data_IF_512882824169
#
_entry.id   IF_512882824169
#
_cell.length_a   1.000
_cell.length_b   1.000
_cell.length_c   1.000
_cell.angle_alpha   90.00
_cell.angle_beta   90.00
_cell.angle_gamma   90.00
#
_symmetry.space_group_name_H-M   'P 1'
#
loop_
_entity.id
_entity.type
_entity.pdbx_description
1 polymer ?
#
# COMPACT_ATOMS: atom_id res chain seq x y z
N UNK A 1 -19.31 -3.69 3.06
CA UNK A 1 -18.64 -4.60 3.08
C UNK A 1 -17.72 -4.37 1.41
N UNK A 2 -16.74 -4.80 0.93
CA UNK A 2 -16.34 -4.76 -0.58
C UNK A 2 -17.06 -5.61 -1.24
N UNK A 3 -17.31 -4.46 -2.47
CA UNK A 3 -18.19 -5.08 -3.65
C UNK A 3 -17.63 -5.84 -5.03
N UNK A 4 -16.73 -5.51 -4.94
CA UNK A 4 -15.89 -5.54 -6.27
C UNK A 4 -16.49 -4.28 -7.25
N UNK A 5 -17.04 -3.04 -6.69
CA UNK A 5 -16.92 -2.08 -7.50
C UNK A 5 -15.84 -0.89 -7.28
N UNK A 6 -14.92 -0.70 -8.15
CA UNK A 6 -13.57 0.52 -8.31
C UNK A 6 -13.71 1.54 -7.06
N UNK A 7 -15.07 2.10 -7.14
CA UNK A 7 -15.16 3.46 -6.43
C UNK A 7 -15.87 2.99 -5.14
N UNK A 8 -17.04 1.88 -5.30
CA UNK A 8 -17.06 1.20 -4.07
C UNK A 8 -16.16 0.79 -2.86
N UNK A 9 -15.35 0.25 -3.45
CA UNK A 9 -14.53 -0.53 -2.25
C UNK A 9 -13.43 0.71 -1.67
N UNK A 10 -12.80 1.78 -2.67
CA UNK A 10 -12.67 3.03 -1.72
C UNK A 10 -13.53 3.33 -1.05
N UNK A 11 -14.59 3.88 -1.04
CA UNK A 11 -15.69 4.38 -0.33
C UNK A 11 -15.68 3.78 0.76
N UNK A 12 -15.71 1.92 0.94
CA UNK A 12 -15.78 1.36 2.01
C UNK A 12 -14.44 1.62 3.12
N UNK A 13 -13.62 1.13 2.19
CA UNK A 13 -12.75 1.72 3.06
C UNK A 13 -12.09 3.47 3.83
N UNK A 14 -12.63 3.85 2.78
CA UNK A 14 -12.86 5.47 3.78
C UNK A 14 -14.35 5.38 4.83
N UNK A 15 -14.81 4.92 4.31
CA UNK A 15 -16.09 4.91 5.80
C UNK A 15 -15.17 4.07 6.68
N UNK A 16 -14.37 2.87 6.79
CA UNK A 16 -13.80 2.32 8.53
C UNK A 16 -12.57 3.45 8.99
N UNK A 17 -12.10 4.35 7.74
CA UNK A 17 -11.68 5.25 8.17
C UNK A 17 -12.07 6.45 8.71
N UNK A 18 -13.20 6.79 8.51
CA UNK A 18 -13.90 7.66 9.10
C UNK A 18 -14.63 7.55 10.56
N UNK A 19 -15.01 5.96 10.71
CA UNK A 19 -15.25 5.55 11.57
C UNK A 19 -14.26 4.92 12.76
N UNK A 20 -12.81 5.46 12.42
CA UNK A 20 -12.56 4.88 13.11
C UNK A 20 -11.81 3.02 13.32
N UNK A 21 -12.23 2.61 12.15
CA UNK A 21 -12.35 1.06 12.43
C UNK A 21 -11.09 0.31 12.35
N UNK A 22 -10.20 -0.43 12.64
CA UNK A 22 -9.18 -0.75 12.04
C UNK A 22 -9.04 -1.44 11.29
N UNK A 23 -7.98 -1.74 10.07
CA UNK A 23 -7.55 -1.96 8.87
C UNK A 23 -6.49 -2.52 8.09
N UNK A 24 -5.54 -3.22 7.85
CA UNK A 24 -4.33 -3.28 6.86
C UNK A 24 -4.92 -3.11 5.31
N UNK A 25 -3.91 -2.57 4.82
CA UNK A 25 -4.17 -2.48 3.20
C UNK A 25 -2.57 -2.67 2.63
N UNK A 26 -2.38 -3.69 2.21
CA UNK A 26 -1.37 -4.10 1.35
C UNK A 26 -1.75 -4.63 -0.26
N UNK A 27 -1.06 -3.55 -1.14
CA UNK A 27 -1.12 -3.65 -2.61
C UNK A 27 -0.27 -4.15 -3.57
N UNK A 28 -0.68 -5.23 -4.40
CA UNK A 28 0.39 -6.22 -4.92
C UNK A 28 0.03 -6.02 -6.22
N UNK A 29 1.26 -5.10 -7.01
CA UNK A 29 1.21 -4.92 -8.44
C UNK A 29 1.66 -5.86 -9.46
N UNK A 30 1.97 -5.70 -10.73
CA UNK A 30 3.32 -5.97 -11.65
C UNK A 30 4.47 -6.65 -10.76
N UNK A 31 4.99 -5.69 -10.08
CA UNK A 31 6.23 -5.65 -9.77
C UNK A 31 6.06 -6.38 -8.89
N UNK A 32 5.28 -6.61 -7.77
CA UNK A 32 5.29 -7.77 -6.10
C UNK A 32 5.53 -8.78 -7.22
N UNK A 33 4.55 -9.25 -7.64
CA UNK A 33 3.70 -10.57 -8.53
C UNK A 33 5.36 -10.61 -9.43
N UNK A 34 6.06 -9.95 -10.23
CA UNK A 34 7.39 -10.30 -10.07
C UNK A 34 8.23 -11.09 -9.56
N UNK A 35 8.45 -10.29 -8.33
CA UNK A 35 9.15 -10.98 -7.38
C UNK A 35 8.55 -12.48 -6.48
N UNK A 36 7.40 -12.20 -6.75
CA UNK A 36 6.71 -13.70 -6.31
C UNK A 36 6.73 -14.89 -6.75
N UNK A 37 6.91 -14.40 -8.39
CA UNK A 37 7.22 -15.49 -8.84
C UNK A 37 8.55 -15.40 -9.75
N UNK A 38 9.50 -15.29 -8.73
CA UNK A 38 10.63 -15.33 -8.91
C UNK A 38 11.28 -14.83 -10.20
N UNK A 39 10.69 -13.65 -10.86
CA UNK A 39 11.39 -12.71 -11.76
C UNK A 39 12.11 -11.70 -11.48
N UNK A 40 13.82 -11.53 -12.21
CA UNK A 40 14.61 -10.73 -11.97
C UNK A 40 13.77 -9.60 -12.03
N UNK A 41 14.02 -8.08 -11.61
CA UNK A 41 13.81 -7.03 -11.60
C UNK A 41 14.52 -6.04 -10.95
N UNK A 42 14.89 -4.45 -11.57
CA UNK A 42 15.79 -3.79 -11.80
C UNK A 42 14.85 -2.56 -11.57
N UNK A 43 14.69 -2.12 -10.57
CA UNK A 43 14.05 -0.82 -11.06
C UNK A 43 14.80 0.56 -9.88
N UNK A 44 16.66 0.43 -10.03
CA UNK A 44 16.75 1.16 -9.32
C UNK A 44 17.07 2.81 -9.49
N UNK A 45 17.36 2.94 -11.01
CA UNK A 45 16.79 3.95 -12.05
C UNK A 45 15.62 4.38 -11.93
N UNK A 46 14.79 4.28 -11.07
CA UNK A 46 13.61 4.94 -10.56
C UNK A 46 13.60 5.08 -9.23
N UNK A 47 15.31 4.63 -8.22
CA UNK A 47 15.04 5.01 -6.69
C UNK A 47 14.26 4.33 -6.52
N UNK A 48 13.55 3.21 -6.66
CA UNK A 48 12.58 2.27 -6.11
C UNK A 48 13.49 1.15 -5.73
N UNK A 49 13.55 -0.38 -6.32
CA UNK A 49 14.53 -1.13 -5.93
C UNK A 49 15.34 -2.31 -6.62
N UNK A 50 15.35 -3.02 -6.53
CA UNK A 50 16.38 -4.52 -7.48
C UNK A 50 16.07 -5.90 -6.60
N UNK A 51 15.15 -6.88 -7.24
CA UNK A 51 15.14 -8.48 -7.47
C UNK A 51 15.84 -9.23 -8.01
N UNK A 52 17.09 -9.29 -7.05
CA UNK A 52 17.91 -10.87 -8.09
C UNK A 52 17.83 -11.63 -7.42
N UNK A 53 16.61 -12.20 -6.82
CA UNK A 53 16.58 -13.57 -6.29
C UNK A 53 16.83 -13.56 -4.49
N UNK A 54 16.69 -12.63 -3.86
CA UNK A 54 16.72 -12.60 -2.48
C UNK A 54 15.26 -13.26 -1.84
N UNK A 55 15.89 -14.52 -1.61
CA UNK A 55 14.70 -15.63 -0.90
C UNK A 55 13.89 -15.18 -0.22
N UNK A 56 14.39 -14.47 0.68
CA UNK A 56 13.25 -13.95 1.88
C UNK A 56 12.73 -12.98 2.07
N UNK A 57 13.25 -11.72 0.88
CA UNK A 57 12.11 -11.26 0.25
C UNK A 57 11.10 -11.59 -0.78
N UNK A 58 11.32 -12.60 -0.83
CA UNK A 58 10.46 -13.20 -2.14
C UNK A 58 9.36 -14.43 -0.90
N UNK A 59 10.30 -14.66 0.26
CA UNK A 59 9.09 -15.64 1.44
C UNK A 59 8.15 -14.79 1.80
N UNK A 60 8.79 -13.87 2.68
CA UNK A 60 8.04 -12.62 3.31
C UNK A 60 7.09 -11.99 2.42
N UNK A 61 6.56 -11.40 0.91
CA UNK A 61 5.90 -10.96 0.33
C UNK A 61 4.83 -12.28 0.32
N UNK A 62 5.09 -13.32 -0.11
CA UNK A 62 4.67 -14.98 -0.37
C UNK A 62 3.67 -14.56 1.03
N UNK A 63 3.97 -14.98 1.98
CA UNK A 63 3.40 -14.62 3.10
C UNK A 63 2.30 -13.70 3.77
N UNK A 64 2.98 -12.25 2.94
CA UNK A 64 1.98 -11.43 2.71
C UNK A 64 0.84 -11.66 2.30
N UNK A 65 0.93 -11.79 0.91
CA UNK A 65 -0.19 -11.73 -0.26
C UNK A 65 -0.86 -13.23 0.48
N UNK A 66 -0.85 -14.46 1.18
CA UNK A 66 -1.55 -15.08 1.61
C UNK A 66 -1.96 -15.11 2.61
N UNK A 67 -1.83 -14.35 4.04
CA UNK A 67 -1.99 -13.59 5.02
C UNK A 67 -3.73 -13.34 5.21
N UNK A 68 -4.49 -14.35 5.90
CA UNK A 68 -5.73 -14.49 6.21
C UNK A 68 -6.21 -13.86 7.90
N UNK A 69 -6.34 -12.64 7.84
CA UNK A 69 -7.10 -11.85 9.01
C UNK A 69 -7.98 -10.86 8.85
N UNK A 70 -9.10 -10.92 9.72
CA UNK A 70 -9.80 -10.14 9.81
C UNK A 70 -9.99 -8.47 9.78
N UNK A 71 -10.46 -7.80 8.77
CA UNK A 71 -9.82 -6.67 8.48
C UNK A 71 -8.28 -6.26 7.52
N UNK A 72 -7.85 -7.14 7.20
CA UNK A 72 -6.36 -7.52 6.35
C UNK A 72 -6.94 -7.78 4.95
N UNK A 73 -6.87 -6.47 3.93
CA UNK A 73 -7.20 -5.97 2.64
C UNK A 73 -6.04 -6.44 1.58
N UNK A 74 -6.21 -7.13 0.50
CA UNK A 74 -4.92 -7.31 -0.28
C UNK A 74 -5.86 -6.53 -1.38
N UNK A 75 -4.88 -5.69 -1.91
CA UNK A 75 -5.06 -5.19 -3.16
C UNK A 75 -4.33 -6.31 -4.24
N UNK A 76 -4.90 -6.64 -5.31
CA UNK A 76 -4.07 -7.51 -6.84
C UNK A 76 -4.62 -6.38 -7.90
N UNK A 77 -3.95 -7.08 -8.64
CA UNK A 77 -3.65 -6.49 -10.08
C UNK A 77 -4.99 -6.78 -11.03
N UNK A 78 -5.42 -5.22 -12.06
CA UNK A 78 -6.38 -5.76 -12.02
C UNK A 78 -6.59 -6.61 -13.28
N UNK A 79 -7.90 -6.83 -13.59
CA UNK A 79 -7.57 -7.27 -15.12
C UNK A 79 -7.35 -6.85 -16.35
N UNK A 80 -8.37 -5.55 -16.41
CA UNK A 80 -7.88 -4.43 -17.38
C UNK A 80 -6.66 -4.11 -17.50
N UNK A 81 -5.45 -4.29 -16.77
CA UNK A 81 -4.16 -3.76 -16.57
C UNK A 81 -3.28 -4.82 -17.02
N UNK A 82 -3.39 -6.20 -16.16
CA UNK A 82 -2.60 -7.43 -16.41
C UNK A 82 -2.82 -7.99 -17.30
N UNK A 83 -4.59 -8.02 -17.53
CA UNK A 83 -5.01 -9.63 -18.53
C UNK A 83 -5.57 -10.37 -17.65
N UNK A 84 -6.44 -11.22 -17.96
CA UNK A 84 -7.40 -11.99 -17.50
C UNK A 84 -6.57 -13.57 -16.72
N UNK A 85 -5.77 -13.92 -17.24
CA UNK A 85 -5.38 -15.03 -16.74
C UNK A 85 -3.88 -14.63 -15.78
N UNK A 86 -3.42 -13.95 -15.67
CA UNK A 86 -2.68 -12.83 -14.34
C UNK A 86 -3.46 -12.94 -13.52
N UNK A 87 -4.21 -12.04 -13.52
CA UNK A 87 -5.39 -11.60 -11.98
C UNK A 87 -6.12 -12.65 -11.96
N UNK A 88 -6.91 -13.86 -12.64
CA UNK A 88 -6.84 -15.05 -12.04
C UNK A 88 -5.97 -15.82 -11.09
N UNK A 89 -4.52 -16.10 -11.68
CA UNK A 89 -3.31 -16.61 -11.30
C UNK A 89 -3.61 -15.67 -9.69
N UNK A 90 -3.54 -14.48 -9.81
CA UNK A 90 -3.30 -13.49 -8.49
C UNK A 90 -4.15 -14.32 -7.17
N UNK A 91 -5.40 -14.41 -7.45
CA UNK A 91 -6.68 -14.53 -6.68
C UNK A 91 -6.28 -16.08 -6.50
N UNK A 92 -5.93 -17.41 -7.01
CA UNK A 92 -5.45 -18.24 -6.84
C UNK A 92 -4.26 -18.42 -5.73
N UNK A 93 -3.13 -17.81 -6.11
CA UNK A 93 -2.22 -17.58 -5.01
C UNK A 93 -2.55 -17.53 -3.76
N UNK A 94 -3.03 -16.06 -3.53
CA UNK A 94 -3.40 -15.51 -2.67
C UNK A 94 -4.16 -16.22 -1.75
N UNK A 95 -5.03 -17.45 -2.48
CA UNK A 95 -6.07 -17.87 -1.42
C UNK A 95 -6.37 -17.10 -0.09
N UNK A 96 -6.70 -15.88 -0.20
CA UNK A 96 -7.56 -15.26 0.47
C UNK A 96 -8.88 -15.15 0.33
N UNK A 97 -10.22 -15.02 0.99
CA UNK A 97 -11.38 -15.04 0.68
C UNK A 97 -11.88 -13.92 -0.11
N UNK A 98 -12.54 -13.46 -1.03
CA UNK A 98 -13.30 -13.04 -1.60
C UNK A 98 -13.23 -11.45 -0.91
N UNK A 99 -14.31 -11.54 -0.17
CA UNK A 99 -14.94 -10.27 0.73
C UNK A 99 -12.99 -9.41 1.15
N UNK A 100 -12.26 -9.85 1.26
CA UNK A 100 -10.98 -9.44 1.37
C UNK A 100 -9.86 -9.23 0.01
N UNK A 101 -10.35 -9.04 -0.80
CA UNK A 101 -10.01 -8.68 -2.42
C UNK A 101 -9.97 -7.66 -2.48
N UNK A 102 -9.27 -6.43 -3.17
CA UNK A 102 -9.44 -5.47 -3.25
C UNK A 102 -8.74 -4.79 -4.92
N UNK A 103 -8.49 -3.89 -5.81
CA UNK A 103 -7.45 -3.43 -6.33
C UNK A 103 -5.84 -3.41 -5.86
N UNK A 104 -5.29 -3.52 -6.19
CA UNK A 104 -3.84 -3.13 -5.62
C UNK A 104 -3.62 -1.36 -6.55
N UNK A 105 -4.77 -0.95 -7.57
CA UNK A 105 -4.76 0.20 -8.18
C UNK A 105 -5.66 1.24 -7.29
N UNK A 106 -6.15 1.05 -6.43
CA UNK A 106 -7.81 1.39 -5.43
C UNK A 106 -7.51 2.63 -5.31
N UNK A 107 -6.39 3.55 -5.17
CA UNK A 107 -5.38 4.79 -4.98
C UNK A 107 -5.20 5.51 -6.00
N UNK A 108 -5.18 5.08 -7.27
CA UNK A 108 -5.28 5.67 -8.52
C UNK A 108 -5.95 5.16 -9.32
N UNK A 109 -5.64 5.87 -10.39
CA UNK A 109 -6.59 5.93 -11.74
C UNK A 109 -7.91 6.67 -11.09
N UNK A 110 -9.31 6.44 -11.84
CA UNK A 110 -10.39 6.84 -11.75
C UNK A 110 -10.74 7.22 -10.25
N UNK A 111 -9.93 6.64 -9.19
CA UNK A 111 -10.08 6.74 -8.16
C UNK A 111 -9.21 7.86 -7.04
N UNK A 112 -7.89 8.59 -8.10
CA UNK A 112 -7.07 9.16 -7.61
C UNK A 112 -7.79 10.92 -7.39
N UNK A 113 -8.49 11.49 -7.76
CA UNK A 113 -8.71 12.46 -7.69
C UNK A 113 -9.88 12.45 -6.35
N UNK A 114 -10.92 11.49 -6.41
CA UNK A 114 -10.99 11.08 -4.80
C UNK A 114 -10.77 10.72 -3.80
N UNK A 115 -9.02 9.75 -3.91
CA UNK A 115 -8.53 9.94 -2.98
C UNK A 115 -7.54 11.15 -2.44
N UNK A 116 -7.60 11.63 -3.11
CA UNK A 116 -6.96 13.19 -2.66
C UNK A 116 -7.88 14.27 -2.22
N UNK A 117 -8.79 14.08 -2.61
CA UNK A 117 -10.06 14.76 -2.18
C UNK A 117 -10.80 14.94 -0.94
N UNK A 118 -10.95 13.33 -1.22
CA UNK A 118 -12.15 12.72 -0.01
C UNK A 118 -11.34 11.44 1.06
N UNK A 119 -10.32 11.25 0.85
CA UNK A 119 -9.95 9.54 2.09
C UNK A 119 -8.40 10.96 2.67
N UNK A 120 -7.66 11.62 1.85
CA UNK A 120 -6.39 12.28 2.63
C UNK A 120 -6.68 13.13 3.21
N UNK A 121 -7.85 13.81 3.43
CA UNK A 121 -8.24 14.93 4.53
C UNK A 121 -8.75 14.21 5.43
N UNK A 122 -8.87 12.72 5.71
CA UNK A 122 -9.73 12.21 7.29
C UNK A 122 -8.33 11.88 7.58
N UNK A 123 -6.64 11.75 6.94
CA UNK A 123 -5.33 11.50 7.76
C UNK A 123 -5.52 12.52 9.15
N UNK A 124 -6.23 13.73 8.90
CA UNK A 124 -5.95 15.07 9.51
C UNK A 124 -6.27 14.44 11.22
N UNK A 125 -7.38 13.66 11.13
CA UNK A 125 -8.22 12.98 12.38
C UNK A 125 -7.23 11.73 12.86
N UNK A 126 -6.35 11.42 12.97
CA UNK A 126 -5.40 10.40 13.69
C UNK A 126 -3.72 11.18 13.85
N UNK A 127 -3.18 10.28 14.79
CA UNK A 127 -1.84 10.31 14.85
C UNK A 127 -1.64 9.31 13.69
N UNK A 128 -0.44 10.31 13.15
CA UNK A 128 -0.36 9.73 11.88
C UNK A 128 1.50 9.43 11.82
N UNK A 129 1.84 8.27 11.00
CA UNK A 129 3.11 7.82 11.52
C UNK A 129 3.07 8.04 10.00
N UNK A 130 4.46 8.51 8.90
CA UNK A 130 4.77 8.25 7.38
C UNK A 130 5.90 7.83 7.23
N UNK A 131 6.19 6.62 6.67
CA UNK A 131 7.45 5.81 6.22
C UNK A 131 7.26 5.93 4.59
N UNK A 132 8.10 7.15 4.30
CA UNK A 132 8.39 7.43 3.04
C UNK A 132 9.89 7.58 2.25
N UNK A 133 10.33 7.70 1.43
CA UNK A 133 11.61 8.16 0.38
C UNK A 133 11.94 9.48 0.44
N UNK A 134 11.10 10.43 0.56
CA UNK A 134 10.89 11.95 0.47
C UNK A 134 10.72 12.39 2.05
N UNK A 135 10.43 14.20 1.70
CA UNK A 135 10.01 14.54 2.81
C UNK A 135 8.78 14.76 2.67
N UNK A 136 8.05 15.04 4.42
CA UNK A 136 6.88 15.07 4.81
C UNK A 136 6.40 16.47 4.60
N UNK A 137 7.58 17.72 4.29
CA UNK A 137 6.67 19.19 4.61
C UNK A 137 5.82 19.36 4.16
N UNK A 138 5.80 19.46 2.62
CA UNK A 138 4.55 19.73 2.14
C UNK A 138 3.39 18.77 1.67
N UNK A 139 3.13 17.95 2.61
CA UNK A 139 1.80 17.18 2.63
C UNK A 139 0.82 18.43 3.04
N UNK A 140 -0.73 18.13 2.49
CA UNK A 140 -1.53 18.49 2.83
C UNK A 140 -2.42 17.97 3.62
N UNK A 141 -1.88 17.36 4.63
CA UNK A 141 -2.06 16.77 6.02
C UNK A 141 -1.31 16.54 7.26
N UNK A 142 -1.81 16.68 8.41
CA UNK A 142 -0.60 16.34 9.09
C UNK A 142 0.11 15.46 9.86
N UNK A 143 1.35 15.05 9.83
CA UNK A 143 2.22 13.93 9.99
C UNK A 143 3.20 14.15 11.91
N UNK A 144 2.57 13.56 12.22
CA UNK A 144 3.10 13.35 13.62
C UNK A 144 4.67 13.09 13.88
N UNK A 145 4.64 12.37 12.95
CA UNK A 145 5.84 11.37 13.00
C UNK A 145 6.51 10.93 11.51
N UNK A 146 7.89 11.33 11.15
CA UNK A 146 8.27 10.55 9.45
C UNK A 146 9.48 9.90 9.48
N UNK A 147 9.43 8.66 9.34
CA UNK A 147 11.02 7.84 8.80
C UNK A 147 10.94 7.77 7.67
N UNK A 148 12.24 8.73 7.40
CA UNK A 148 12.98 8.42 5.54
C UNK A 148 13.56 7.18 5.50
N UNK A 149 13.02 6.40 4.08
CA UNK A 149 13.37 5.30 3.84
C UNK A 149 14.33 5.60 2.68
N UNK A 150 15.71 4.62 2.03
CA UNK A 150 16.14 4.31 0.82
C UNK A 150 15.50 3.33 -0.12
N UNK A 151 16.50 3.52 -1.42
CA UNK A 151 16.22 2.04 -2.40
C UNK A 151 16.34 0.67 -1.57
N UNK A 152 15.94 -0.35 -2.30
CA UNK A 152 15.88 -1.41 -1.32
C UNK A 152 15.68 -1.26 0.34
N UNK A 153 14.47 -0.64 0.59
CA UNK A 153 14.44 -0.23 1.84
C UNK A 153 14.05 -1.80 2.93
N UNK A 154 13.87 -2.40 2.16
CA UNK A 154 13.60 -4.41 2.99
C UNK A 154 14.77 -4.95 3.49
N UNK A 155 16.08 -4.17 2.77
CA UNK A 155 17.34 -4.46 3.14
C UNK A 155 18.17 -3.69 4.00
N UNK A 156 17.79 -1.97 3.51
CA UNK A 156 18.67 -0.75 4.19
C UNK A 156 18.00 -0.55 5.22
N UNK A 157 16.51 -0.35 5.60
CA UNK A 157 15.95 0.32 6.65
C UNK A 157 15.11 -1.00 7.06
N UNK A 158 15.56 -1.95 7.52
CA UNK A 158 15.55 -3.00 8.30
C UNK A 158 14.89 -2.77 9.66
N UNK A 159 15.02 -1.60 10.40
CA UNK A 159 14.79 -0.91 11.51
C UNK A 159 13.37 -0.51 11.51
N UNK A 160 12.95 0.20 10.72
CA UNK A 160 11.64 0.61 10.06
C UNK A 160 10.48 -0.44 10.90
N UNK A 161 10.68 -1.73 10.97
CA UNK A 161 9.56 -2.37 11.59
C UNK A 161 9.74 -2.31 13.25
N UNK A 162 11.03 -2.28 14.29
CA UNK A 162 10.75 -2.47 15.53
C UNK A 162 10.67 -0.89 15.43
N UNK A 163 11.07 0.08 14.98
CA UNK A 163 10.51 1.70 15.42
C UNK A 163 9.33 1.58 15.51
N UNK A 164 8.52 1.19 14.09
CA UNK A 164 7.06 1.35 14.24
C UNK A 164 6.86 0.87 15.65
N UNK A 165 6.98 -0.43 15.69
CA UNK A 165 6.11 -1.74 16.67
C UNK A 165 6.48 -0.90 18.22
N UNK A 166 7.94 0.05 18.37
CA UNK A 166 7.96 0.65 19.91
C UNK A 166 7.21 2.11 19.77
N UNK A 167 6.53 2.24 18.65
CA UNK A 167 5.40 3.26 18.71
C UNK A 167 3.97 2.72 19.28
N UNK A 168 3.73 1.81 18.53
CA UNK A 168 2.12 0.86 18.43
C UNK A 168 2.54 0.84 20.11
N UNK A 169 2.96 -0.17 20.64
CA UNK A 169 3.42 -0.41 21.77
C UNK A 169 3.72 0.49 23.03
N UNK A 170 3.33 1.82 22.92
CA UNK A 170 3.66 3.40 23.46
C UNK A 170 1.76 3.82 23.23
N UNK A 171 1.25 3.42 21.98
CA UNK A 171 0.17 3.69 21.61
C UNK A 171 -1.07 4.15 22.71
N UNK A 172 -1.46 4.73 23.03
CA UNK A 172 -2.74 4.64 23.81
C UNK A 172 -4.03 5.04 22.96
N UNK A 173 -3.96 4.96 21.89
CA UNK A 173 -5.17 5.67 20.96
C UNK A 173 -4.81 4.94 19.61
N UNK A 174 -5.75 4.88 18.71
CA UNK A 174 -5.65 4.37 17.53
C UNK A 174 -4.93 4.95 16.56
N UNK A 175 -3.74 4.79 15.76
CA UNK A 175 -2.68 5.11 14.67
C UNK A 175 -3.08 4.83 13.67
N UNK A 176 -2.61 6.01 12.73
CA UNK A 176 -2.50 5.85 11.28
C UNK A 176 -0.96 5.64 10.54
N UNK A 177 -0.98 4.54 10.50
CA UNK A 177 0.68 3.93 9.35
C UNK A 177 0.61 4.49 8.09
N UNK A 178 1.23 4.97 7.54
CA UNK A 178 1.26 5.20 6.00
C UNK A 178 2.50 4.79 5.24
N UNK A 179 2.61 3.71 4.53
CA UNK A 179 3.80 3.25 4.13
C UNK A 179 4.05 4.00 2.08
N UNK A 180 5.02 4.11 2.21
CA UNK A 180 5.51 4.39 1.06
C UNK A 180 7.21 3.52 0.32
N UNK A 181 6.62 2.66 0.57
CA UNK A 181 8.11 1.82 0.73
C UNK A 181 7.75 0.48 -0.04
N UNK A 182 7.32 0.66 -1.68
CA UNK A 182 7.49 -0.50 -2.39
C UNK A 182 6.98 -1.86 -2.03
N UNK A 183 7.59 -3.10 -1.92
CA UNK A 183 7.71 -4.35 -1.76
C UNK A 183 7.58 -4.47 0.14
N UNK A 184 8.65 -3.64 0.78
CA UNK A 184 8.70 -3.47 1.92
C UNK A 184 6.83 -3.35 2.81
N UNK A 185 6.38 -1.86 2.19
CA UNK A 185 4.82 -1.89 2.34
C UNK A 185 4.07 -2.87 2.17
N UNK A 186 4.01 -3.90 1.72
CA UNK A 186 3.63 -5.20 1.61
C UNK A 186 3.86 -5.59 3.02
N UNK A 187 5.10 -6.02 3.47
CA UNK A 187 5.99 -6.52 4.31
C UNK A 187 5.19 -5.98 5.81
N UNK A 188 5.64 -4.82 5.93
CA UNK A 188 5.53 -4.14 7.13
C UNK A 188 3.54 -3.76 7.54
N UNK A 189 2.78 -3.74 6.40
CA UNK A 189 1.21 -3.84 6.39
C UNK A 189 0.75 -5.12 7.15
N UNK A 190 1.49 -6.30 6.72
CA UNK A 190 1.04 -7.82 7.70
C UNK A 190 1.76 -8.34 9.17
N UNK A 191 3.04 -8.03 8.90
CA UNK A 191 3.64 -7.79 10.28
C UNK A 191 3.12 -6.87 11.30
N UNK A 192 2.66 -5.65 10.73
CA UNK A 192 2.29 -4.45 11.95
C UNK A 192 0.71 -5.05 12.01
N UNK A 193 0.34 -5.35 11.09
CA UNK A 193 -1.08 -5.56 11.45
C UNK A 193 -1.28 -6.99 12.32
N UNK A 194 -0.77 -7.84 12.07
CA UNK A 194 -1.25 -9.16 12.71
C UNK A 194 -0.48 -9.22 13.90
N UNK A 195 0.73 -8.00 14.61
CA UNK A 195 1.11 -8.00 16.21
C UNK A 195 0.32 -6.66 17.13
N UNK A 196 -0.53 -5.75 15.78
CA UNK A 196 -1.50 -4.55 16.17
C UNK A 196 -2.51 -4.37 15.55
N UNK A 197 -3.72 -5.30 15.29
CA UNK A 197 -4.56 -5.44 14.84
C UNK A 197 -5.89 -3.77 15.25
N UNK A 198 -5.61 -3.43 16.35
CA UNK A 198 -6.00 -1.83 16.78
C UNK A 198 -5.78 -0.66 16.11
N UNK A 199 -5.01 -1.08 14.86
CA UNK A 199 -4.12 0.21 13.86
C UNK A 199 -4.57 0.01 12.64
N UNK A 200 -3.98 0.98 11.87
CA UNK A 200 -4.67 1.33 10.65
C UNK A 200 -3.69 1.75 9.73
N UNK A 201 -3.10 0.41 8.79
CA UNK A 201 -1.63 0.37 8.20
C UNK A 201 -2.42 0.36 6.44
N UNK A 202 -1.81 1.14 5.96
CA UNK A 202 -2.13 2.03 4.58
C UNK A 202 -0.88 1.47 3.56
N UNK A 203 -0.37 0.65 2.59
CA UNK A 203 0.61 0.81 1.61
C UNK A 203 -0.49 1.95 0.43
N UNK A 204 0.75 2.86 0.78
CA UNK A 204 -0.14 4.43 -0.33
C UNK A 204 0.56 4.03 -1.47
N UNK A 205 1.82 3.62 -1.60
CA UNK A 205 2.75 3.38 -2.80
C UNK A 205 3.36 4.62 -3.02
N UNK A 206 2.62 5.35 -4.69
CA UNK A 206 2.93 6.29 -5.20
C UNK A 206 2.47 7.56 -5.09
N UNK A 207 1.44 7.36 -4.76
CA UNK A 207 -0.02 8.58 -4.87
C UNK A 207 0.85 10.06 -3.76
N UNK A 208 1.74 9.74 -3.36
CA UNK A 208 2.36 10.76 -2.63
C UNK A 208 3.75 11.60 -3.27
N UNK A 209 4.22 10.76 -4.26
CA UNK A 209 5.27 11.02 -4.36
C UNK A 209 5.66 12.69 -5.27
N UNK A 210 4.75 13.06 -5.52
CA UNK A 210 4.95 15.06 -6.06
C UNK A 210 5.28 15.87 -4.54
N UNK A 211 4.06 15.04 -3.54
CA UNK A 211 4.43 15.88 -2.54
C UNK A 211 4.98 15.67 -1.58
N UNK A 212 6.16 14.05 -1.39
CA UNK A 212 7.07 14.49 -0.70
C UNK A 212 8.61 14.53 -1.73
N UNK A 213 7.94 15.00 -2.87
CA UNK A 213 9.63 15.25 -3.85
C UNK A 213 10.23 14.62 -4.19
N UNK A 214 9.64 13.38 -4.52
CA UNK A 214 10.51 12.05 -5.34
C UNK A 214 9.99 12.53 -6.87
N UNK A 215 8.70 13.72 -7.62
CA UNK A 215 7.84 13.64 -8.61
C UNK A 215 7.39 13.02 -9.19
N UNK A 216 6.72 13.19 -10.25
CA UNK A 216 5.81 12.99 -10.82
C UNK A 216 5.82 11.37 -12.11
N UNK A 217 6.35 10.20 -11.40
CA UNK A 217 7.23 9.14 -11.72
C UNK A 217 6.26 8.31 -12.41
N UNK A 218 5.14 8.47 -12.15
CA UNK A 218 3.80 7.64 -12.27
C UNK A 218 2.54 7.98 -13.56
N UNK A 219 2.21 7.94 -14.45
CA UNK A 219 1.16 8.31 -15.58
C UNK A 219 0.00 9.35 -15.12
N UNK A 220 -0.82 8.67 -13.71
CA UNK A 220 -1.42 9.55 -12.83
C UNK A 220 -0.95 11.09 -12.57
N UNK A 221 -0.09 10.71 -11.96
CA UNK A 221 0.74 11.97 -11.34
C UNK A 221 1.09 13.21 -12.42
N UNK A 222 1.29 12.67 -13.75
CA UNK A 222 1.71 13.29 -15.07
C UNK A 222 -0.01 13.87 -15.58
N UNK A 223 -1.24 13.72 -15.04
CA UNK A 223 -2.44 13.60 -15.75
C UNK A 223 -2.72 12.95 -16.66
N UNK A 224 -2.02 11.77 -17.04
CA UNK A 224 -2.39 10.51 -18.02
C UNK A 224 -3.58 10.40 -18.14
N UNK A 225 -4.28 9.98 -18.97
CA UNK A 225 -5.81 9.25 -19.40
C UNK A 225 -6.31 8.76 -18.27
N UNK A 226 -5.12 7.64 -17.92
CA UNK A 226 -5.48 6.86 -16.90
C UNK A 226 -6.25 7.39 -15.51
N UNK A 227 -5.84 8.56 -15.86
CA UNK A 227 -7.28 9.47 -14.35
C UNK A 227 -8.52 9.20 -14.58
N UNK A 228 -9.08 9.05 -15.82
CA UNK A 228 -10.50 8.39 -16.45
C UNK A 228 -10.74 6.79 -16.11
N UNK A 229 -9.69 5.71 -15.89
CA UNK A 229 -9.91 4.69 -16.09
C UNK A 229 -10.47 4.05 -14.58
N UNK A 230 -11.85 3.87 -14.97
CA UNK A 230 -12.35 2.72 -13.94
C UNK A 230 -11.50 1.22 -14.21
N UNK A 231 -11.19 0.72 -13.11
CA UNK A 231 -10.53 -0.66 -13.22
C UNK A 231 -11.37 -1.58 -13.44
N UNK A 232 -11.31 -2.70 -14.00
CA UNK A 232 -12.00 -4.09 -13.74
C UNK A 232 -11.96 -5.37 -13.14
N UNK A 233 -12.60 -5.73 -12.05
CA UNK A 233 -12.25 -6.44 -11.61
C UNK A 233 -12.07 -8.00 -12.17
#
# INVERSE_FOLDING_TARGET
MLTSNFRGDIEYLSEKLKNKEPFSIARFGDGEMAIINNNKLNLLHKGEFNFDGQKDLRKDLLDSFQHNQDNYFIGIACRCCVGDSKHQSMKEVTSVVEERLTWANIFVNSNYNYFRESVIPLFNNYKTTLISPGDASNLNFKVDDHYKIGPDAWINNKDVYPYLGSKLDQAIEHNLILLCAGPFANILCKKLYEKYPNHTIIDLGSVLNIDIGVGANRGYLRGAPTLSKTCIW
#
